data_IF_279732608943
#
_entry.id   IF_279732608943
#
_cell.length_a   1.000
_cell.length_b   1.000
_cell.length_c   1.000
_cell.angle_alpha   90.00
_cell.angle_beta   90.00
_cell.angle_gamma   90.00
#
_symmetry.space_group_name_H-M   'P 1'
#
loop_
_entity.id
_entity.type
_entity.pdbx_description
1 polymer ?
#
# COMPACT_ATOMS: atom_id res chain seq x y z
N UNK A 1 9.88 28.12 -6.13
CA UNK A 1 8.07 28.65 -6.10
C UNK A 1 8.44 29.11 -7.27
N UNK A 2 8.36 28.66 -8.73
CA UNK A 2 8.08 29.09 -9.76
C UNK A 2 7.75 27.51 -10.55
N UNK A 3 7.34 27.89 -11.57
CA UNK A 3 6.91 26.48 -12.66
C UNK A 3 6.05 25.64 -12.57
N UNK A 4 4.49 26.11 -12.14
CA UNK A 4 3.66 25.16 -12.24
C UNK A 4 2.24 25.61 -13.43
N UNK A 5 2.98 26.56 -14.17
CA UNK A 5 2.30 26.91 -15.68
C UNK A 5 2.46 26.49 -16.44
N UNK A 6 2.32 25.13 -16.51
CA UNK A 6 1.97 24.42 -18.00
C UNK A 6 0.69 23.72 -18.77
N UNK A 7 -0.36 24.92 -18.91
CA UNK A 7 -1.65 24.56 -19.41
C UNK A 7 -1.77 24.69 -21.10
N UNK A 8 -2.29 24.22 -22.32
CA UNK A 8 -2.71 22.89 -21.74
C UNK A 8 -2.55 22.90 -23.53
N UNK A 9 -3.37 21.35 -24.35
CA UNK A 9 -3.25 21.02 -25.35
C UNK A 9 -2.58 20.04 -26.00
N UNK A 10 -3.09 18.91 -26.03
CA UNK A 10 -2.05 17.68 -26.40
C UNK A 10 -3.45 16.47 -26.55
N UNK A 11 -4.20 16.80 -27.71
CA UNK A 11 -4.91 16.09 -28.78
C UNK A 11 -5.94 14.93 -28.21
N UNK A 12 -7.29 15.13 -28.98
CA UNK A 12 -8.01 14.60 -28.89
C UNK A 12 -7.58 12.68 -29.45
N UNK A 13 -7.89 11.60 -28.23
CA UNK A 13 -7.65 10.47 -28.58
C UNK A 13 -9.57 10.28 -28.56
N UNK A 14 -10.12 9.78 -29.68
CA UNK A 14 -10.95 9.19 -30.31
C UNK A 14 -10.99 7.71 -30.16
N UNK A 15 -11.87 6.82 -29.43
CA UNK A 15 -11.99 5.72 -28.81
C UNK A 15 -11.83 5.25 -29.65
N UNK A 16 -11.28 3.99 -28.65
CA UNK A 16 -11.44 2.34 -29.41
C UNK A 16 -11.38 1.19 -28.32
N UNK A 17 -12.96 1.17 -28.04
CA UNK A 17 -13.70 0.49 -26.87
C UNK A 17 -13.39 -1.32 -27.75
N UNK A 18 -12.23 -2.41 -27.54
CA UNK A 18 -11.69 -3.12 -27.69
C UNK A 18 -13.16 -4.18 -27.21
N UNK A 19 -13.54 -5.13 -27.45
CA UNK A 19 -14.15 -6.09 -27.05
C UNK A 19 -13.46 -7.28 -26.03
N UNK A 20 -13.01 -6.11 -24.96
CA UNK A 20 -12.26 -7.14 -23.82
C UNK A 20 -12.72 -6.55 -22.36
N UNK A 21 -13.81 -5.53 -22.80
CA UNK A 21 -14.49 -4.85 -21.39
C UNK A 21 -15.53 -6.16 -20.18
N UNK A 22 -16.36 -6.93 -20.97
CA UNK A 22 -16.80 -7.81 -20.25
C UNK A 22 -15.79 -8.84 -19.49
N UNK A 23 -14.95 -9.34 -19.96
CA UNK A 23 -13.98 -10.32 -18.81
C UNK A 23 -13.42 -9.20 -17.90
N UNK A 24 -12.92 -7.86 -18.19
CA UNK A 24 -12.34 -7.15 -17.52
C UNK A 24 -13.17 -6.49 -15.99
N UNK A 25 -14.24 -6.17 -16.62
CA UNK A 25 -15.43 -5.74 -15.55
C UNK A 25 -16.13 -6.77 -14.67
N UNK A 26 -15.59 -8.07 -14.89
CA UNK A 26 -15.76 -9.55 -14.03
C UNK A 26 -14.56 -9.52 -13.02
N UNK A 27 -13.63 -9.15 -14.03
CA UNK A 27 -11.98 -9.33 -13.31
C UNK A 27 -11.68 -8.13 -12.13
N UNK A 28 -11.84 -7.41 -13.05
CA UNK A 28 -11.42 -6.28 -11.37
C UNK A 28 -11.57 -6.27 -10.18
N UNK A 29 -13.29 -6.28 -9.76
CA UNK A 29 -13.71 -6.41 -8.83
C UNK A 29 -12.95 -7.85 -7.64
N UNK A 30 -13.08 -8.78 -8.78
CA UNK A 30 -12.22 -10.13 -8.29
C UNK A 30 -10.88 -10.20 -8.18
N UNK A 31 -10.24 -9.70 -8.28
CA UNK A 31 -8.81 -9.05 -8.14
C UNK A 31 -8.57 -8.23 -6.84
N UNK A 32 -9.29 -6.83 -7.00
CA UNK A 32 -9.41 -6.22 -5.87
C UNK A 32 -9.63 -7.40 -4.29
N UNK A 33 -11.21 -8.05 -4.47
CA UNK A 33 -11.28 -8.63 -3.30
C UNK A 33 -10.63 -10.37 -3.01
N UNK A 34 -9.73 -10.83 -4.25
CA UNK A 34 -8.60 -11.61 -4.02
C UNK A 34 -7.64 -10.94 -3.29
N UNK A 35 -6.86 -9.54 -3.38
CA UNK A 35 -6.09 -9.33 -2.69
C UNK A 35 -6.40 -8.58 -1.48
N UNK A 36 -7.41 -7.96 -1.51
CA UNK A 36 -7.78 -7.71 0.07
C UNK A 36 -7.88 -9.28 1.23
N UNK A 37 -8.20 -9.96 0.68
CA UNK A 37 -8.03 -11.22 1.45
C UNK A 37 -7.05 -11.87 1.53
N UNK A 38 -5.92 -11.72 0.55
CA UNK A 38 -4.93 -11.89 1.02
C UNK A 38 -3.73 -11.27 1.91
N UNK A 39 -4.21 -10.02 1.86
CA UNK A 39 -3.66 -9.47 2.55
C UNK A 39 -4.26 -9.51 4.21
N UNK A 40 -5.38 -9.97 4.32
CA UNK A 40 -6.12 -9.94 5.37
C UNK A 40 -5.76 -11.78 5.96
N UNK A 41 -5.41 -12.62 5.02
CA UNK A 41 -5.00 -14.10 5.65
C UNK A 41 -3.65 -13.77 6.13
N UNK A 42 -2.44 -13.13 5.36
CA UNK A 42 -1.57 -12.54 5.51
C UNK A 42 -1.05 -12.32 7.47
N UNK A 43 -1.87 -11.47 7.32
CA UNK A 43 -1.87 -10.20 8.40
C UNK A 43 -2.23 -11.64 9.98
N UNK A 44 -3.10 -12.17 9.48
CA UNK A 44 -3.61 -13.09 10.71
C UNK A 44 -2.57 -14.19 11.03
N UNK A 45 -1.91 -14.72 9.81
CA UNK A 45 -1.50 -15.95 9.94
C UNK A 45 0.30 -16.02 10.86
N UNK A 46 0.49 -14.64 10.81
CA UNK A 46 2.35 -14.70 11.20
C UNK A 46 2.24 -14.12 12.96
N UNK A 47 2.88 -14.24 13.38
CA UNK A 47 3.86 -14.36 14.86
C UNK A 47 4.87 -13.35 14.86
N UNK A 48 5.74 -12.79 13.40
CA UNK A 48 6.90 -12.50 13.09
C UNK A 48 6.38 -10.92 12.72
N UNK A 49 6.62 -9.75 13.27
CA UNK A 49 6.29 -8.32 12.83
C UNK A 49 6.97 -7.76 11.44
N UNK A 50 8.15 -8.29 11.44
CA UNK A 50 7.94 -8.38 9.47
C UNK A 50 7.41 -8.91 8.44
N UNK A 51 6.89 -9.87 8.84
CA UNK A 51 5.94 -10.28 7.69
C UNK A 51 4.35 -9.38 7.79
N UNK A 52 4.53 -9.33 9.19
CA UNK A 52 3.34 -8.53 9.36
C UNK A 52 3.24 -7.12 8.92
N UNK A 53 4.03 -6.94 8.57
CA UNK A 53 4.07 -4.95 8.35
C UNK A 53 4.42 -5.27 6.26
N UNK A 54 5.28 -6.05 5.69
CA UNK A 54 4.81 -6.68 4.60
C UNK A 54 3.98 -7.24 3.92
N UNK A 55 2.78 -7.84 5.00
CA UNK A 55 1.44 -7.96 4.52
C UNK A 55 0.54 -7.07 4.88
N UNK A 56 0.94 -5.82 5.71
CA UNK A 56 -0.12 -5.05 5.56
C UNK A 56 0.09 -3.57 4.21
N UNK A 57 1.10 -3.86 4.20
CA UNK A 57 1.61 -3.34 2.34
C UNK A 57 1.07 -3.73 1.10
N UNK A 58 1.22 -4.91 1.09
CA UNK A 58 0.49 -5.71 0.29
C UNK A 58 -0.77 -5.04 0.32
N UNK A 59 -1.64 -5.31 1.35
CA UNK A 59 -3.06 -5.44 1.89
C UNK A 59 -3.56 -3.12 0.99
N UNK A 60 -2.58 -2.57 1.84
CA UNK A 60 -2.90 -1.26 1.23
C UNK A 60 -3.06 -0.98 -0.60
N UNK A 61 -1.68 -2.01 -0.84
CA UNK A 61 -1.49 -1.42 -2.55
C UNK A 61 -3.22 -2.15 -3.61
N UNK A 62 -3.54 -3.14 -2.48
CA UNK A 62 -4.80 -3.28 -3.49
C UNK A 62 -6.05 -3.15 -2.70
N UNK A 63 -6.08 -2.23 -2.05
CA UNK A 63 -6.92 -0.73 -1.35
C UNK A 63 -6.63 0.28 -2.70
N UNK A 64 -6.07 0.50 -3.20
CA UNK A 64 -5.09 1.18 -3.72
C UNK A 64 -5.21 1.09 -5.36
N UNK A 65 -5.38 -0.24 -5.96
CA UNK A 65 -5.80 -0.92 -6.78
C UNK A 65 -6.92 -0.99 -7.23
N UNK A 66 -8.49 -0.73 -6.06
CA UNK A 66 -9.35 -0.81 -6.31
C UNK A 66 -9.84 0.74 -6.19
N UNK A 67 -9.37 1.63 -5.73
CA UNK A 67 -9.74 3.21 -6.01
C UNK A 67 -9.04 3.88 -7.54
N UNK A 68 -7.92 3.14 -8.13
CA UNK A 68 -7.89 3.20 -9.48
C UNK A 68 -9.31 2.90 -10.44
N UNK A 69 -9.64 1.80 -10.00
CA UNK A 69 -10.41 1.31 -11.13
C UNK A 69 -11.76 2.20 -10.80
N UNK A 70 -12.03 2.57 -9.24
CA UNK A 70 -13.00 3.42 -9.26
C UNK A 70 -13.03 5.11 -9.90
N UNK A 71 -11.92 5.37 -9.58
CA UNK A 71 -11.34 6.38 -10.73
C UNK A 71 -11.52 6.10 -12.51
N UNK A 72 -11.32 4.95 -12.96
CA UNK A 72 -11.57 4.55 -14.60
C UNK A 72 -13.53 4.92 -14.57
N UNK A 73 -13.99 4.52 -13.46
CA UNK A 73 -15.38 4.12 -14.09
C UNK A 73 -15.90 5.71 -14.01
N UNK A 74 -15.50 6.35 -13.15
CA UNK A 74 -15.95 7.99 -13.08
C UNK A 74 -15.61 8.59 -13.78
N UNK A 75 -14.55 8.70 -15.19
CA UNK A 75 -13.51 9.26 -16.22
C UNK A 75 -12.71 10.67 -15.35
N UNK A 76 -12.22 10.30 -14.44
CA UNK A 76 -11.40 11.17 -13.56
C UNK A 76 -10.34 10.19 -13.76
N UNK A 77 -9.54 9.76 -14.43
CA UNK A 77 -7.76 8.80 -14.05
C UNK A 77 -7.09 9.65 -13.20
N UNK A 78 -6.83 10.93 -14.04
CA UNK A 78 -5.80 11.95 -13.45
C UNK A 78 -5.95 12.11 -11.61
N UNK A 79 -7.13 12.45 -11.52
CA UNK A 79 -7.29 12.61 -10.17
C UNK A 79 -7.00 11.38 -9.68
N UNK A 80 -7.38 10.40 -9.67
CA UNK A 80 -6.86 9.28 -9.02
C UNK A 80 -5.97 8.63 -9.20
N UNK A 81 -4.94 8.22 -10.19
CA UNK A 81 -3.40 8.51 -9.99
C UNK A 81 -2.86 9.20 -9.00
N UNK A 82 -2.76 11.00 -9.35
CA UNK A 82 -2.38 11.63 -8.23
C UNK A 82 -2.40 11.23 -6.50
N UNK A 83 -3.38 10.75 -6.51
CA UNK A 83 -4.22 10.33 -5.16
C UNK A 83 -3.38 8.80 -4.48
N UNK A 84 -3.22 8.05 -5.55
CA UNK A 84 -2.65 6.93 -5.36
C UNK A 84 -0.93 7.07 -5.06
N UNK A 85 -0.41 7.79 -6.31
CA UNK A 85 1.15 7.81 -6.19
C UNK A 85 1.56 8.83 -5.12
N UNK A 86 0.96 9.84 -4.04
CA UNK A 86 0.76 10.57 -3.16
C UNK A 86 0.58 9.68 -2.31
N UNK A 87 -0.20 8.30 -1.86
CA UNK A 87 -0.99 7.77 -1.01
C UNK A 87 0.69 6.68 -0.63
N UNK A 88 1.64 5.90 -2.29
CA UNK A 88 2.10 5.05 -2.45
C UNK A 88 3.81 6.02 -1.23
N UNK A 89 4.04 7.50 -1.58
CA UNK A 89 4.84 7.96 -1.49
C UNK A 89 4.99 7.72 0.73
N UNK A 90 3.71 7.89 1.24
CA UNK A 90 3.84 7.78 2.15
C UNK A 90 3.55 6.99 3.51
N UNK A 91 3.12 5.77 2.46
CA UNK A 91 3.78 3.87 2.57
C UNK A 91 5.24 3.74 2.82
N UNK A 92 5.92 4.20 1.67
CA UNK A 92 7.13 4.06 1.81
C UNK A 92 7.96 4.78 3.01
N UNK A 93 7.91 5.90 3.12
CA UNK A 93 8.23 6.23 4.24
C UNK A 93 7.97 5.98 5.67
N UNK A 94 6.62 5.30 6.35
CA UNK A 94 5.80 4.65 7.18
C UNK A 94 7.08 3.40 6.99
N UNK A 95 6.85 2.38 6.12
CA UNK A 95 8.12 1.04 5.82
C UNK A 95 9.39 1.63 6.51
N UNK A 96 10.27 2.59 5.70
CA UNK A 96 11.61 2.65 6.41
C UNK A 96 11.64 3.04 7.68
N UNK A 97 10.39 3.94 8.53
CA UNK A 97 10.57 4.20 9.71
C UNK A 97 10.71 3.01 10.73
N UNK A 98 9.33 2.06 10.51
CA UNK A 98 9.06 0.83 10.68
C UNK A 98 10.46 -0.01 10.97
N UNK A 99 11.49 -0.59 9.52
CA UNK A 99 12.43 -1.51 9.62
C UNK A 99 13.51 -0.87 10.36
N UNK A 100 13.78 0.73 10.34
CA UNK A 100 14.72 1.09 11.37
C UNK A 100 14.54 1.00 12.67
N UNK A 101 13.20 0.68 13.21
CA UNK A 101 12.39 0.70 14.43
C UNK A 101 12.95 -1.04 14.91
N UNK A 102 12.89 -2.09 14.03
CA UNK A 102 12.80 -3.02 14.30
C UNK A 102 14.70 -3.60 14.23
N UNK A 103 15.34 -2.75 13.45
CA UNK A 103 17.00 -3.07 13.40
C UNK A 103 17.31 -2.47 14.33
N UNK A 104 16.96 -1.34 15.29
CA UNK A 104 17.32 -0.77 16.60
C UNK A 104 17.32 -1.58 17.30
N UNK A 105 15.57 -2.04 17.51
CA UNK A 105 15.21 -3.06 18.45
C UNK A 105 16.27 -4.37 18.81
N UNK A 106 16.64 -4.92 17.33
CA UNK A 106 17.25 -5.90 17.44
C UNK A 106 18.81 -5.77 17.55
N UNK A 107 19.79 -4.71 17.24
CA UNK A 107 20.35 -4.17 17.91
C UNK A 107 21.34 -4.32 19.46
N UNK A 108 19.65 -3.65 19.84
CA UNK A 108 19.99 -3.54 21.31
C UNK A 108 19.94 -4.27 22.37
N UNK A 109 19.72 -5.56 22.19
CA UNK A 109 19.10 -7.35 22.46
C UNK A 109 20.60 -7.79 22.14
N UNK A 110 21.53 -7.44 22.48
CA UNK A 110 23.03 -8.60 22.58
C UNK A 110 23.12 -9.67 23.66
N UNK A 111 22.40 -9.22 24.57
CA UNK A 111 22.25 -9.91 26.00
C UNK A 111 20.97 -10.05 26.88
N UNK A 112 20.34 -10.47 26.51
CA UNK A 112 18.94 -10.39 27.68
C UNK A 112 19.60 -10.63 29.14
N UNK A 113 19.69 -9.43 29.92
CA UNK A 113 19.22 -9.55 31.19
C UNK A 113 18.48 -8.80 31.46
N UNK A 114 16.85 -8.97 31.28
CA UNK A 114 15.74 -8.27 32.08
C UNK A 114 15.52 -9.04 33.30
N UNK A 115 16.09 -9.63 33.85
CA UNK A 115 16.45 -10.26 35.51
C UNK A 115 16.48 -9.70 36.19
N UNK A 116 17.12 -8.64 36.30
CA UNK A 116 17.80 -7.95 37.40
C UNK A 116 16.67 -7.01 37.90
N UNK A 117 15.51 -6.80 36.89
CA UNK A 117 14.72 -5.68 37.44
C UNK A 117 13.14 -6.24 38.18
N UNK A 118 13.23 -7.65 38.88
CA UNK A 118 12.20 -8.42 39.64
C UNK A 118 12.74 -8.23 40.68
N UNK A 119 14.38 -8.41 41.05
CA UNK A 119 14.91 -8.16 42.74
C UNK A 119 13.87 -6.54 43.18
N UNK A 120 14.03 -6.08 42.67
CA UNK A 120 12.89 -4.69 43.39
C UNK A 120 11.66 -4.64 43.41
N UNK A 121 11.35 -6.01 43.64
CA UNK A 121 9.77 -6.21 44.34
C UNK A 121 9.67 -7.22 45.66
N UNK A 122 10.89 -6.47 46.23
CA UNK A 122 11.13 -7.15 47.90
C UNK A 122 9.65 -6.16 48.26
#
# INVERSE_FOLDING_TARGET
>A
MALWEFAPCSRARARRTKPVSEWLDLANPILSLVLLSIGLICLLTRKRIIKQVIGLSIMLQGALLTIVEAGRVNGDLQVAQSMVVSALVVETIILAIVLVLIVNVFRYHPRGRVDDLDTLRG
#
